data_IF_492751873585
#
_entry.id   IF_492751873585
#
_cell.length_a   1.000
_cell.length_b   1.000
_cell.length_c   1.000
_cell.angle_alpha   90.00
_cell.angle_beta   90.00
_cell.angle_gamma   90.00
#
_symmetry.space_group_name_H-M   'P 1'
#
loop_
_entity.id
_entity.type
_entity.pdbx_description
1 polymer ?
#
# COMPACT_ATOMS: atom_id res chain seq x y z
N UNK A 1 -35.85 23.72 45.91
CA UNK A 1 -35.59 23.64 47.72
C UNK A 1 -35.14 21.81 47.88
N UNK A 2 -33.57 21.36 48.63
CA UNK A 2 -33.43 20.03 48.66
C UNK A 2 -32.39 19.84 49.12
N UNK A 3 -31.88 20.13 50.34
CA UNK A 3 -30.63 19.50 51.17
C UNK A 3 -30.62 19.29 52.69
N UNK A 4 -29.56 18.88 53.07
CA UNK A 4 -29.76 18.37 54.35
C UNK A 4 -29.72 16.68 54.39
N UNK A 5 -28.62 15.85 55.00
CA UNK A 5 -28.44 14.63 54.96
C UNK A 5 -28.05 14.26 56.95
N UNK A 6 -27.80 13.19 57.18
CA UNK A 6 -27.75 12.32 58.63
C UNK A 6 -28.99 11.89 58.27
N UNK A 7 -29.15 10.27 59.31
CA UNK A 7 -27.97 9.53 59.30
C UNK A 7 -27.50 8.92 60.79
N UNK A 8 -27.96 8.02 60.92
CA UNK A 8 -26.73 6.51 61.99
C UNK A 8 -27.47 5.59 62.06
N UNK A 9 -26.46 4.89 62.23
CA UNK A 9 -27.17 2.92 62.59
C UNK A 9 -26.50 2.89 63.96
N UNK A 10 -26.91 1.58 64.36
CA UNK A 10 -25.96 0.87 65.65
C UNK A 10 -26.58 -0.49 65.40
N UNK A 11 -26.00 -1.54 65.98
CA UNK A 11 -25.62 -2.82 65.67
C UNK A 11 -27.19 -3.78 66.64
N UNK A 12 -27.56 -4.87 66.82
CA UNK A 12 -28.02 -5.84 67.54
C UNK A 12 -28.44 -7.27 66.87
N UNK A 13 -27.32 -8.40 67.31
CA UNK A 13 -27.60 -9.70 66.68
C UNK A 13 -28.64 -10.60 67.26
N UNK A 14 -28.14 -12.20 66.74
CA UNK A 14 -29.08 -13.00 66.69
C UNK A 14 -30.63 -12.88 67.25
N UNK A 15 -31.30 -13.48 66.15
CA UNK A 15 -31.82 -15.09 65.87
C UNK A 15 -31.76 -15.80 64.71
N UNK A 16 -30.96 -16.97 64.92
CA UNK A 16 -30.61 -17.68 63.31
C UNK A 16 -31.21 -19.40 63.66
N UNK A 17 -32.59 -19.31 63.08
CA UNK A 17 -32.93 -20.08 62.41
C UNK A 17 -34.20 -20.22 61.34
N UNK A 18 -34.38 -21.40 60.65
CA UNK A 18 -35.50 -21.35 59.99
C UNK A 18 -35.81 -20.70 58.94
N UNK A 19 -34.89 -20.48 57.57
CA UNK A 19 -35.49 -20.27 56.28
C UNK A 19 -34.72 -21.16 55.10
N UNK A 20 -35.15 -22.44 55.37
CA UNK A 20 -34.74 -23.57 54.19
C UNK A 20 -35.74 -24.06 53.82
N UNK A 21 -36.20 -23.18 52.82
CA UNK A 21 -37.05 -23.03 51.84
C UNK A 21 -36.11 -23.32 50.64
N UNK A 22 -36.72 -24.60 49.79
CA UNK A 22 -35.77 -24.91 48.82
C UNK A 22 -35.59 -23.78 47.56
N UNK A 23 -34.43 -23.59 47.53
CA UNK A 23 -33.98 -23.46 45.27
C UNK A 23 -34.00 -24.90 45.32
N UNK A 24 -35.05 -25.10 44.53
CA UNK A 24 -35.04 -26.00 43.60
C UNK A 24 -34.29 -26.19 42.34
N UNK A 25 -32.99 -26.99 42.48
CA UNK A 25 -32.25 -27.03 41.56
C UNK A 25 -32.68 -27.44 40.34
N UNK A 26 -33.37 -26.99 40.10
CA UNK A 26 -34.42 -26.89 38.36
C UNK A 26 -32.55 -27.01 37.27
N UNK A 27 -32.13 -27.56 37.06
CA UNK A 27 -30.85 -27.49 36.33
C UNK A 27 -31.36 -26.40 35.12
N UNK A 28 -31.21 -25.76 35.03
CA UNK A 28 -30.78 -25.03 33.16
C UNK A 28 -31.04 -25.47 32.41
N UNK A 29 -31.98 -26.50 31.44
CA UNK A 29 -32.07 -26.88 30.58
C UNK A 29 -31.59 -26.04 29.37
N UNK A 30 -30.05 -25.93 29.17
CA UNK A 30 -29.16 -25.08 28.24
C UNK A 30 -30.18 -25.02 27.19
N UNK A 31 -30.43 -23.21 26.62
CA UNK A 31 -31.36 -22.85 25.58
C UNK A 31 -30.66 -23.28 24.60
N UNK A 32 -30.88 -23.94 23.19
CA UNK A 32 -30.24 -24.68 22.32
C UNK A 32 -29.96 -23.36 21.37
N UNK A 33 -28.68 -23.13 21.23
CA UNK A 33 -28.73 -21.80 20.18
C UNK A 33 -29.60 -21.96 18.96
N UNK A 34 -28.97 -22.84 18.62
CA UNK A 34 -29.57 -23.63 17.33
C UNK A 34 -31.08 -23.49 17.15
N UNK A 35 -31.86 -23.67 18.59
CA UNK A 35 -33.31 -24.52 18.40
C UNK A 35 -33.70 -25.67 17.57
N UNK A 36 -32.97 -26.50 16.96
CA UNK A 36 -32.63 -28.12 16.58
C UNK A 36 -31.98 -29.15 17.53
N UNK A 37 -32.68 -30.17 17.36
CA UNK A 37 -32.30 -31.36 18.49
C UNK A 37 -32.25 -32.33 17.67
N UNK A 38 -30.96 -33.63 18.27
CA UNK A 38 -30.94 -34.66 17.45
C UNK A 38 -31.96 -35.46 18.01
N UNK A 39 -32.22 -36.62 17.48
CA UNK A 39 -33.12 -38.27 17.98
C UNK A 39 -32.88 -38.82 19.34
N UNK A 40 -31.26 -38.10 19.68
CA UNK A 40 -31.02 -38.27 21.17
C UNK A 40 -31.29 -37.37 21.92
N UNK A 41 -32.16 -36.21 21.85
CA UNK A 41 -32.49 -35.18 22.56
C UNK A 41 -31.48 -34.23 23.39
N UNK A 42 -30.07 -34.13 21.98
CA UNK A 42 -28.93 -33.30 21.56
C UNK A 42 -29.09 -31.89 21.11
N UNK A 43 -28.32 -30.99 21.59
CA UNK A 43 -28.47 -29.91 20.84
C UNK A 43 -27.84 -29.85 19.76
N UNK A 44 -28.08 -29.04 18.78
CA UNK A 44 -27.45 -29.39 17.53
C UNK A 44 -26.12 -28.17 16.96
N UNK A 45 -25.07 -28.80 17.01
CA UNK A 45 -24.06 -28.09 16.63
C UNK A 45 -24.50 -26.80 15.32
N UNK A 46 -24.06 -25.77 15.27
CA UNK A 46 -23.09 -25.09 14.48
C UNK A 46 -22.15 -25.18 13.70
N UNK A 47 -22.13 -25.07 12.39
CA UNK A 47 -21.18 -25.04 11.59
C UNK A 47 -20.78 -23.63 11.78
N UNK A 48 -19.21 -23.01 11.64
CA UNK A 48 -18.91 -21.32 11.78
C UNK A 48 -18.98 -20.65 10.92
N UNK A 49 -18.77 -19.58 10.91
CA UNK A 49 -18.42 -18.41 9.89
C UNK A 49 -17.33 -19.71 8.93
N UNK A 50 -16.97 -19.46 7.40
CA UNK A 50 -16.34 -20.41 6.73
C UNK A 50 -16.58 -21.83 6.35
N UNK A 51 -17.42 -22.39 7.36
CA UNK A 51 -18.19 -23.93 7.33
C UNK A 51 -19.51 -24.04 7.11
N UNK A 52 -19.91 -24.61 6.31
CA UNK A 52 -21.27 -25.27 5.41
C UNK A 52 -21.25 -26.10 5.76
N UNK A 53 -23.10 -26.69 6.34
CA UNK A 53 -24.05 -28.02 6.54
C UNK A 53 -23.36 -29.29 5.64
N UNK A 54 -22.71 -29.97 5.49
CA UNK A 54 -22.06 -30.89 4.68
C UNK A 54 -23.77 -32.53 5.11
N UNK A 55 -23.85 -32.39 6.24
CA UNK A 55 -24.98 -33.26 6.79
C UNK A 55 -26.01 -32.29 7.85
N UNK A 56 -27.23 -32.22 7.78
CA UNK A 56 -27.87 -31.80 8.84
C UNK A 56 -27.79 -32.65 9.95
N UNK A 57 -28.54 -32.43 11.47
CA UNK A 57 -28.63 -32.79 12.82
C UNK A 57 -29.98 -33.78 12.74
N UNK A 58 -29.87 -34.81 13.06
CA UNK A 58 -30.96 -35.78 13.34
C UNK A 58 -30.80 -36.99 13.93
N UNK A 59 -30.60 -38.46 13.50
CA UNK A 59 -29.91 -39.60 13.85
C UNK A 59 -28.33 -39.27 14.20
N UNK A 60 -27.41 -38.36 13.69
CA UNK A 60 -26.29 -38.08 14.31
C UNK A 60 -26.51 -36.71 14.17
N UNK A 61 -25.24 -35.82 15.32
CA UNK A 61 -24.94 -34.96 14.90
C UNK A 61 -24.49 -33.88 13.54
N UNK A 62 -24.42 -32.71 13.72
CA UNK A 62 -24.66 -31.82 12.62
C UNK A 62 -22.87 -31.95 12.15
N UNK A 63 -22.84 -32.61 10.70
CA UNK A 63 -21.19 -32.72 9.60
C UNK A 63 -20.85 -31.17 9.60
N UNK A 64 -19.66 -30.52 9.43
CA UNK A 64 -19.49 -29.64 8.76
C UNK A 64 -18.48 -29.67 7.76
N UNK A 65 -18.17 -28.96 6.89
CA UNK A 65 -16.97 -28.85 6.03
C UNK A 65 -16.83 -27.28 5.64
N UNK A 66 -15.66 -27.47 5.72
CA UNK A 66 -15.22 -25.90 4.64
C UNK A 66 -15.77 -24.97 3.72
N UNK A 67 -15.86 -24.23 3.35
CA UNK A 67 -16.36 -23.68 2.24
C UNK A 67 -14.77 -24.10 1.33
N UNK A 68 -15.50 -23.62 -0.29
CA UNK A 68 -14.09 -23.60 -1.04
C UNK A 68 -13.79 -21.90 -1.73
N UNK A 69 -12.65 -22.03 -1.17
CA UNK A 69 -12.07 -20.33 -1.49
C UNK A 69 -12.75 -20.26 -2.88
N UNK A 70 -12.89 -19.09 -3.35
CA UNK A 70 -13.17 -18.65 -4.33
C UNK A 70 -14.20 -19.08 -5.27
N UNK A 71 -15.11 -20.48 -4.53
CA UNK A 71 -16.22 -21.15 -5.24
C UNK A 71 -17.11 -20.72 -4.60
N UNK A 72 -17.42 -20.72 -3.28
CA UNK A 72 -18.13 -20.99 -2.14
C UNK A 72 -17.76 -20.52 -1.24
N UNK A 73 -19.26 -19.49 -0.28
CA UNK A 73 -19.01 -18.95 0.96
C UNK A 73 -20.06 -19.46 2.26
N UNK A 74 -19.79 -18.99 3.09
CA UNK A 74 -20.96 -19.02 4.61
C UNK A 74 -20.52 -18.17 5.59
N UNK A 75 -21.59 -17.38 5.53
CA UNK A 75 -22.10 -15.88 6.73
C UNK A 75 -22.26 -15.73 7.83
N UNK A 76 -23.22 -17.21 8.04
CA UNK A 76 -23.85 -17.19 8.90
C UNK A 76 -23.24 -18.42 9.62
N UNK A 77 -23.23 -18.41 11.10
CA UNK A 77 -23.32 -19.59 12.17
C UNK A 77 -24.20 -20.37 12.17
N UNK A 78 -24.53 -21.31 11.66
CA UNK A 78 -25.80 -22.03 11.19
C UNK A 78 -25.33 -23.38 11.31
N UNK A 79 -26.74 -24.43 11.77
CA UNK A 79 -26.50 -25.67 11.97
C UNK A 79 -27.92 -26.28 10.35
N UNK A 80 -27.83 -25.69 9.93
CA UNK A 80 -28.79 -25.85 8.36
C UNK A 80 -28.13 -25.62 7.49
N UNK A 81 -27.56 -24.32 7.30
CA UNK A 81 -26.92 -23.45 6.22
C UNK A 81 -25.73 -24.41 5.46
N UNK A 82 -25.80 -24.68 4.37
CA UNK A 82 -24.64 -25.67 3.55
C UNK A 82 -24.23 -23.96 2.98
N UNK A 83 -22.67 -24.15 2.66
CA UNK A 83 -21.82 -23.42 1.79
C UNK A 83 -22.86 -22.66 0.81
N UNK A 84 -22.73 -21.72 0.07
CA UNK A 84 -23.67 -21.15 -0.97
C UNK A 84 -22.47 -20.70 -1.63
N UNK A 85 -22.85 -20.52 -3.03
CA UNK A 85 -22.15 -20.27 -3.84
C UNK A 85 -21.58 -18.75 -4.13
N UNK A 86 -20.75 -18.49 -4.26
CA UNK A 86 -20.12 -16.74 -4.65
C UNK A 86 -20.65 -16.15 -6.10
N UNK A 87 -20.85 -15.29 -5.09
CA UNK A 87 -21.54 -13.87 -6.24
C UNK A 87 -20.92 -13.81 -7.59
N UNK A 88 -21.11 -13.59 -8.41
CA UNK A 88 -20.11 -13.31 -10.41
C UNK A 88 -20.32 -11.96 -10.25
N UNK A 89 -19.27 -11.32 -10.30
CA UNK A 89 -19.66 -10.00 -11.44
C UNK A 89 -18.97 -10.14 -12.36
N UNK A 90 -20.31 -10.01 -13.00
CA UNK A 90 -21.02 -10.10 -14.28
C UNK A 90 -21.18 -8.71 -15.10
N UNK A 91 -21.01 -8.60 -16.56
CA UNK A 91 -21.09 -7.12 -16.91
C UNK A 91 -20.18 -6.02 -17.19
N UNK A 92 -20.96 -4.49 -16.92
CA UNK A 92 -20.42 -3.53 -16.01
C UNK A 92 -19.38 -3.55 -15.04
N UNK A 93 -18.69 -4.74 -14.12
CA UNK A 93 -19.25 -4.98 -12.94
C UNK A 93 -17.66 -5.32 -12.65
N UNK A 94 -17.11 -4.89 -11.97
CA UNK A 94 -15.84 -5.66 -11.41
C UNK A 94 -15.98 -6.35 -10.19
N UNK A 95 -15.46 -7.57 -9.09
CA UNK A 95 -14.86 -7.52 -8.06
C UNK A 95 -14.25 -6.87 -6.83
N UNK A 96 -14.78 -5.79 -6.28
CA UNK A 96 -14.03 -4.93 -5.43
C UNK A 96 -13.31 -5.72 -4.16
N UNK A 97 -14.11 -6.65 -3.76
CA UNK A 97 -13.41 -7.65 -3.00
C UNK A 97 -13.85 -8.73 -3.12
N UNK A 98 -12.84 -10.02 -3.17
CA UNK A 98 -13.07 -11.20 -3.44
C UNK A 98 -13.68 -12.21 -2.58
N UNK A 99 -14.59 -13.36 -2.92
CA UNK A 99 -15.24 -14.23 -2.07
C UNK A 99 -14.23 -14.74 -1.63
N UNK A 100 -14.64 -15.06 -0.24
CA UNK A 100 -13.54 -15.76 0.29
C UNK A 100 -14.12 -16.70 1.38
N UNK A 101 -13.83 -17.68 2.30
CA UNK A 101 -14.49 -18.70 2.90
C UNK A 101 -15.59 -18.18 3.16
N UNK A 102 -15.76 -17.32 4.21
CA UNK A 102 -16.64 -16.55 5.39
C UNK A 102 -17.66 -15.55 4.92
N UNK A 103 -17.17 -14.55 3.75
CA UNK A 103 -17.56 -13.79 2.83
C UNK A 103 -17.64 -13.70 1.23
N UNK A 104 -19.26 -13.06 0.56
CA UNK A 104 -18.72 -13.12 -0.45
C UNK A 104 -18.73 -11.80 -1.37
N UNK A 105 -18.32 -12.25 -2.89
CA UNK A 105 -17.49 -11.18 -3.72
C UNK A 105 -18.67 -10.09 -3.53
N UNK A 106 -17.68 -8.90 -3.39
CA UNK A 106 -18.21 -7.74 -3.38
C UNK A 106 -18.31 -6.66 -4.22
N UNK A 107 -18.86 -7.09 -5.96
CA UNK A 107 -19.35 -6.33 -7.24
C UNK A 107 -19.44 -4.51 -6.55
N UNK A 108 -18.48 -4.28 -7.66
CA UNK A 108 -19.18 -2.62 -7.44
C UNK A 108 -19.26 -2.47 -9.59
N UNK A 109 -19.44 -1.01 -10.15
CA UNK A 109 -18.97 -0.63 -11.56
C UNK A 109 -17.96 -1.21 -11.66
N UNK A 110 -17.25 -1.59 -12.81
CA UNK A 110 -16.20 -1.48 -13.43
C UNK A 110 -15.29 -0.32 -13.49
N UNK A 111 -13.76 -0.02 -13.44
CA UNK A 111 -12.90 0.84 -13.24
C UNK A 111 -13.88 2.11 -14.38
N UNK A 112 -13.87 3.27 -14.77
CA UNK A 112 -14.45 4.02 -16.22
C UNK A 112 -16.14 3.74 -15.75
N UNK A 113 -16.70 3.18 -14.85
CA UNK A 113 -18.22 3.39 -14.89
C UNK A 113 -18.70 3.83 -13.27
N UNK A 114 -20.03 4.36 -13.25
CA UNK A 114 -20.54 4.57 -11.71
C UNK A 114 -21.53 4.16 -11.84
N UNK A 115 -22.58 3.70 -10.39
CA UNK A 115 -23.87 3.34 -10.35
C UNK A 115 -24.50 4.69 -9.97
N UNK A 116 -25.10 4.59 -11.40
CA UNK A 116 -26.30 5.88 -11.31
C UNK A 116 -27.41 5.29 -10.23
N UNK A 117 -27.98 6.22 -9.61
CA UNK A 117 -28.73 5.84 -8.29
C UNK A 117 -30.73 5.81 -8.92
N UNK A 118 -30.70 6.63 -10.21
CA UNK A 118 -32.10 6.44 -10.54
C UNK A 118 -32.56 5.08 -10.69
N UNK A 119 -31.18 4.61 -12.00
CA UNK A 119 -31.58 3.58 -12.49
C UNK A 119 -31.20 2.41 -11.76
N UNK A 120 -30.05 2.22 -11.09
CA UNK A 120 -28.93 1.61 -10.22
C UNK A 120 -28.03 0.56 -11.13
N UNK A 121 -28.23 1.09 -12.09
CA UNK A 121 -27.08 0.40 -13.07
C UNK A 121 -25.83 1.27 -13.43
N UNK A 122 -24.64 0.40 -13.60
CA UNK A 122 -23.35 1.10 -14.22
C UNK A 122 -23.41 1.94 -15.55
N UNK A 123 -23.24 2.83 -15.72
CA UNK A 123 -23.14 3.94 -16.22
C UNK A 123 -21.76 4.22 -16.49
N UNK A 124 -21.18 4.49 -17.89
CA UNK A 124 -20.20 4.95 -18.23
C UNK A 124 -19.62 6.40 -17.76
N UNK A 125 -18.38 6.72 -17.06
CA UNK A 125 -17.78 7.99 -16.63
C UNK A 125 -18.30 9.00 -17.70
N UNK A 126 -18.16 10.22 -17.43
CA UNK A 126 -18.06 11.49 -18.21
C UNK A 126 -16.36 11.62 -18.49
N UNK A 127 -16.33 11.89 -19.76
CA UNK A 127 -14.62 12.33 -20.08
C UNK A 127 -14.89 13.64 -19.94
N UNK A 128 -13.87 14.84 -19.30
CA UNK A 128 -13.70 15.78 -19.22
C UNK A 128 -12.98 16.34 -20.70
N UNK A 129 -13.76 16.72 -21.68
CA UNK A 129 -13.35 17.17 -22.74
C UNK A 129 -12.45 18.52 -22.82
N UNK A 130 -11.80 18.78 -23.76
CA UNK A 130 -10.59 19.36 -24.14
C UNK A 130 -11.59 21.14 -24.00
N UNK A 131 -10.66 21.95 -23.01
CA UNK A 131 -11.25 23.01 -22.59
C UNK A 131 -12.07 22.78 -21.04
N UNK A 132 -12.00 21.69 -20.23
CA UNK A 132 -12.80 21.66 -19.35
C UNK A 132 -11.63 20.68 -18.66
N UNK A 133 -11.74 21.01 -17.13
CA UNK A 133 -10.44 19.78 -17.00
C UNK A 133 -11.68 19.20 -15.06
N UNK A 134 -10.71 18.28 -15.33
CA UNK A 134 -11.25 17.26 -13.80
C UNK A 134 -11.39 18.39 -12.27
N UNK A 135 -12.39 18.45 -11.92
CA UNK A 135 -12.77 18.59 -10.50
C UNK A 135 -13.13 17.83 -9.15
N UNK A 136 -14.05 16.59 -10.02
CA UNK A 136 -14.12 14.72 -9.24
C UNK A 136 -13.87 14.23 -9.86
N UNK A 137 -12.76 13.32 -9.83
CA UNK A 137 -12.38 11.80 -10.13
C UNK A 137 -14.13 11.15 -9.88
N UNK A 138 -14.18 9.85 -11.16
CA UNK A 138 -15.72 9.14 -11.08
C UNK A 138 -15.04 8.23 -9.55
N UNK A 139 -16.51 7.77 -9.31
CA UNK A 139 -16.57 6.68 -8.15
C UNK A 139 -17.55 6.37 -8.17
N UNK A 140 -17.62 4.74 -7.59
CA UNK A 140 -18.80 4.03 -7.47
C UNK A 140 -20.05 4.27 -7.39
N UNK A 141 -20.47 5.74 -6.98
CA UNK A 141 -21.77 6.42 -7.32
C UNK A 141 -21.72 8.25 -7.63
N UNK A 142 -20.55 8.15 -7.99
CA UNK A 142 -20.25 9.60 -8.92
C UNK A 142 -19.90 9.95 -9.91
N UNK A 143 -20.59 10.13 -10.76
CA UNK A 143 -20.14 10.48 -12.30
C UNK A 143 -18.86 11.43 -12.17
N UNK A 144 -18.21 11.74 -13.08
CA UNK A 144 -17.18 12.39 -13.06
C UNK A 144 -17.31 13.96 -13.49
N UNK A 145 -17.15 14.94 -12.34
CA UNK A 145 -17.24 16.44 -12.57
C UNK A 145 -16.40 17.07 -13.36
N UNK A 146 -16.61 17.78 -14.15
CA UNK A 146 -15.67 18.81 -14.91
C UNK A 146 -15.91 19.82 -14.98
N UNK A 147 -15.25 20.93 -14.49
CA UNK A 147 -15.54 22.29 -14.96
C UNK A 147 -14.71 22.78 -15.68
N UNK A 148 -15.38 24.45 -16.66
CA UNK A 148 -14.84 24.81 -17.40
C UNK A 148 -13.48 25.89 -17.22
N UNK A 149 -12.53 25.65 -18.06
CA UNK A 149 -10.59 26.24 -17.61
C UNK A 149 -11.01 27.24 -17.55
N UNK A 150 -10.76 28.41 -16.13
CA UNK A 150 -10.41 29.64 -15.92
C UNK A 150 -9.46 30.58 -16.85
N UNK A 151 -9.40 31.41 -17.06
CA UNK A 151 -8.64 32.32 -17.55
C UNK A 151 -7.18 31.92 -16.32
N UNK A 152 -6.53 31.71 -17.45
CA UNK A 152 -5.06 31.41 -17.38
C UNK A 152 -4.55 29.70 -17.04
N UNK A 153 -5.67 29.13 -17.32
CA UNK A 153 -5.50 27.22 -17.42
C UNK A 153 -5.95 27.06 -18.75
N UNK A 154 -5.75 25.74 -19.09
CA UNK A 154 -5.75 25.47 -20.03
C UNK A 154 -6.14 23.19 -19.96
N UNK A 155 -6.88 22.79 -20.55
CA UNK A 155 -6.96 21.50 -21.09
C UNK A 155 -7.22 21.09 -22.53
N UNK A 156 -5.87 20.53 -22.98
CA UNK A 156 -5.76 20.02 -24.52
C UNK A 156 -6.42 18.49 -25.17
N UNK A 157 -6.03 17.58 -24.37
CA UNK A 157 -6.72 16.27 -24.06
C UNK A 157 -8.18 16.31 -23.06
N UNK A 158 -8.73 15.23 -24.24
CA UNK A 158 -10.03 14.85 -23.34
C UNK A 158 -9.95 13.66 -22.43
N UNK A 159 -10.06 13.92 -21.67
CA UNK A 159 -10.04 12.76 -20.42
C UNK A 159 -10.37 12.64 -19.03
N UNK A 160 -10.24 11.68 -18.30
CA UNK A 160 -10.56 11.52 -17.45
C UNK A 160 -9.80 11.73 -15.65
N UNK A 161 -8.42 11.95 -16.16
CA UNK A 161 -7.75 12.26 -14.56
C UNK A 161 -7.19 13.80 -14.61
N UNK A 162 -7.44 14.40 -15.22
CA UNK A 162 -6.49 15.86 -15.78
C UNK A 162 -7.10 16.70 -14.94
N UNK A 163 -6.46 18.10 -14.29
CA UNK A 163 -7.85 19.15 -14.09
C UNK A 163 -6.96 20.39 -15.11
N UNK A 164 -7.70 21.50 -14.83
CA UNK A 164 -7.24 22.38 -15.76
C UNK A 164 -5.57 22.71 -15.19
N UNK A 165 -5.20 22.23 -16.05
CA UNK A 165 -3.30 23.09 -16.05
C UNK A 165 -3.30 24.40 -16.16
N UNK A 166 -2.10 24.96 -15.19
CA UNK A 166 -1.42 26.26 -15.55
C UNK A 166 -0.98 26.65 -16.65
N UNK A 167 -1.35 28.09 -17.46
CA UNK A 167 -0.78 28.15 -18.62
C UNK A 167 0.85 28.62 -18.32
N UNK A 168 1.66 27.90 -19.66
CA UNK A 168 2.75 28.53 -20.02
C UNK A 168 3.00 30.47 -19.68
N UNK A 169 3.81 31.00 -19.61
CA UNK A 169 4.19 32.36 -19.52
C UNK A 169 5.43 32.62 -19.41
N UNK A 170 5.67 33.10 -21.01
CA UNK A 170 6.89 33.30 -21.32
C UNK A 170 8.08 34.28 -20.94
N UNK A 171 8.77 34.19 -20.70
CA UNK A 171 9.88 34.93 -20.01
C UNK A 171 10.51 36.23 -21.30
N UNK A 172 10.50 37.55 -20.60
CA UNK A 172 11.39 38.75 -21.28
C UNK A 172 12.31 38.53 -22.55
N UNK A 173 13.03 37.06 -22.15
CA UNK A 173 14.48 37.00 -23.07
C UNK A 173 13.06 36.08 -24.04
N UNK A 174 12.09 35.60 -23.82
CA UNK A 174 11.28 35.03 -25.23
C UNK A 174 9.95 35.95 -26.18
N UNK A 175 9.68 35.01 -26.92
CA UNK A 175 8.54 35.78 -27.83
C UNK A 175 7.47 34.66 -27.83
N UNK A 176 6.36 34.97 -27.42
CA UNK A 176 4.58 34.54 -27.69
C UNK A 176 4.46 34.23 -28.83
N UNK A 177 4.78 33.27 -29.39
CA UNK A 177 4.08 32.96 -30.91
C UNK A 177 2.40 32.66 -30.70
N UNK A 178 2.08 31.71 -29.67
CA UNK A 178 0.10 31.47 -29.35
C UNK A 178 0.24 32.40 -28.13
N UNK A 179 -1.23 32.35 -27.93
CA UNK A 179 -1.44 32.64 -26.79
C UNK A 179 -2.27 31.56 -26.45
N UNK A 180 -1.96 31.36 -24.48
CA UNK A 180 -2.74 30.43 -23.76
C UNK A 180 -4.03 30.69 -23.82
N UNK A 181 -4.70 29.43 -24.36
CA UNK A 181 -6.49 29.44 -24.31
C UNK A 181 -6.86 28.24 -23.39
N UNK A 182 -8.40 28.01 -23.05
CA UNK A 182 -8.52 27.26 -22.26
C UNK A 182 -8.34 25.61 -22.70
N UNK A 183 -8.18 25.57 -24.24
CA UNK A 183 -8.11 23.89 -24.82
C UNK A 183 -6.49 24.33 -25.34
N UNK A 184 -5.87 25.06 -25.29
CA UNK A 184 -4.14 24.56 -25.88
C UNK A 184 -3.29 25.70 -24.87
N UNK A 185 -2.21 25.77 -24.19
CA UNK A 185 -1.26 26.41 -24.08
C UNK A 185 -0.49 27.55 -24.84
N UNK A 186 0.50 28.30 -24.25
CA UNK A 186 1.17 29.15 -24.62
C UNK A 186 2.34 28.62 -25.43
N UNK A 187 2.63 29.10 -26.69
CA UNK A 187 4.48 28.78 -27.04
C UNK A 187 4.74 29.93 -27.24
N UNK A 188 6.00 29.22 -26.70
CA UNK A 188 7.25 30.23 -26.62
C UNK A 188 8.39 29.93 -27.55
N UNK A 189 9.14 31.11 -28.27
CA UNK A 189 9.92 31.18 -28.68
C UNK A 189 11.37 31.86 -28.41
N UNK A 190 12.31 31.65 -27.96
CA UNK A 190 13.80 32.13 -27.37
C UNK A 190 13.98 33.35 -28.56
N UNK A 191 14.35 34.46 -28.05
CA UNK A 191 14.34 35.58 -28.50
C UNK A 191 15.90 35.39 -29.23
N UNK A 192 16.63 35.21 -30.23
CA UNK A 192 17.89 34.79 -30.63
C UNK A 192 19.20 36.45 -29.74
N UNK A 193 19.94 36.10 -29.11
CA UNK A 193 20.46 37.00 -28.40
C UNK A 193 21.09 38.15 -28.83
N UNK A 194 21.41 38.50 -30.17
CA UNK A 194 21.29 39.10 -31.10
C UNK A 194 20.45 40.47 -31.11
N UNK A 195 19.04 40.11 -30.65
CA UNK A 195 18.17 41.00 -30.74
C UNK A 195 17.46 41.36 -29.45
N UNK A 196 18.10 40.58 -27.94
CA UNK A 196 18.19 41.03 -26.71
C UNK A 196 18.30 42.61 -26.37
N UNK A 197 18.27 43.31 -26.36
CA UNK A 197 18.44 44.91 -26.06
C UNK A 197 18.74 44.92 -24.34
N UNK A 198 19.45 44.28 -23.92
CA UNK A 198 20.15 44.51 -22.68
C UNK A 198 20.22 45.74 -22.12
N UNK A 199 19.51 46.58 -21.51
CA UNK A 199 19.49 48.09 -21.33
C UNK A 199 20.45 48.00 -20.20
N UNK A 200 21.50 48.54 -20.76
CA UNK A 200 22.62 48.90 -19.75
C UNK A 200 22.32 49.94 -18.74
N UNK A 201 22.94 49.80 -17.42
CA UNK A 201 22.96 50.58 -16.46
C UNK A 201 23.82 51.87 -17.25
N UNK A 202 23.15 53.47 -16.80
CA UNK A 202 24.33 54.33 -17.67
C UNK A 202 25.17 54.56 -16.38
N UNK A 203 27.15 54.37 -17.12
CA UNK A 203 27.71 54.13 -16.20
C UNK A 203 28.22 55.37 -16.00
N UNK A 204 27.95 55.55 -14.85
CA UNK A 204 28.73 56.39 -13.91
C UNK A 204 30.37 56.20 -13.20
N UNK A 205 30.99 56.93 -14.27
CA UNK A 205 32.56 57.19 -13.65
C UNK A 205 32.49 58.00 -12.14
N UNK A 206 33.07 58.32 -11.50
CA UNK A 206 34.70 57.88 -11.67
C UNK A 206 35.10 57.12 -10.21
N UNK A 207 36.48 57.48 -10.17
CA UNK A 207 37.29 56.56 -9.38
C UNK A 207 37.82 56.90 -7.76
N UNK A 208 38.01 56.21 -7.24
CA UNK A 208 38.54 56.33 -6.50
C UNK A 208 38.24 55.64 -4.79
N UNK A 209 39.03 54.38 -4.30
CA UNK A 209 39.18 53.59 -3.22
C UNK A 209 40.27 54.60 -1.91
N UNK A 210 40.11 55.08 -0.77
CA UNK A 210 40.69 54.06 0.07
C UNK A 210 40.09 53.87 1.79
N UNK A 211 40.26 52.33 2.26
CA UNK A 211 41.04 52.02 3.49
C UNK A 211 39.40 52.26 4.55
N UNK A 212 39.14 51.46 4.81
CA UNK A 212 38.96 50.73 6.70
C UNK A 212 38.79 52.36 7.70
N UNK A 213 37.87 51.84 8.47
CA UNK A 213 37.76 51.83 9.93
C UNK A 213 36.41 51.12 10.70
N UNK A 214 36.40 50.39 11.53
CA UNK A 214 35.29 50.11 12.52
C UNK A 214 34.62 51.49 13.38
N UNK A 215 33.82 51.02 13.03
CA UNK A 215 33.66 50.96 14.66
C UNK A 215 32.55 50.22 15.29
N UNK A 216 32.43 49.28 16.91
CA UNK A 216 31.48 48.80 17.85
C UNK A 216 29.80 49.13 18.26
N UNK A 217 29.46 48.49 18.89
CA UNK A 217 28.28 48.44 19.55
C UNK A 217 28.35 48.63 20.42
N UNK A 218 27.88 49.30 21.83
CA UNK A 218 26.74 48.37 22.26
C UNK A 218 25.31 49.37 22.39
N UNK A 219 24.04 49.70 23.65
CA UNK A 219 24.15 48.47 24.41
C UNK A 219 22.10 48.18 24.06
N UNK A 220 22.04 47.07 25.10
CA UNK A 220 20.86 46.74 25.52
C UNK A 220 19.50 47.57 26.15
N UNK A 221 18.62 46.75 26.23
CA UNK A 221 17.43 47.42 27.39
C UNK A 221 16.64 46.18 27.49
N UNK A 222 16.08 46.21 28.55
CA UNK A 222 15.34 44.72 29.11
C UNK A 222 13.75 44.73 28.90
N UNK A 223 13.14 43.71 29.00
CA UNK A 223 11.64 43.31 29.49
C UNK A 223 10.90 44.63 30.41
N UNK A 224 9.49 43.87 29.56
CA UNK A 224 8.30 43.96 30.41
C UNK A 224 7.35 43.25 29.51
N UNK A 225 6.46 42.26 30.50
CA UNK A 225 5.41 41.55 29.83
C UNK A 225 4.32 42.05 30.19
N UNK A 226 2.94 42.16 29.33
CA UNK A 226 1.72 42.60 29.69
C UNK A 226 0.31 41.99 29.07
N UNK A 227 -0.38 41.08 29.71
CA UNK A 227 -1.56 40.22 29.88
C UNK A 227 -3.00 41.25 29.73
N UNK A 228 -3.60 40.84 28.63
CA UNK A 228 -5.05 41.37 28.52
C UNK A 228 -5.81 40.28 27.52
N UNK A 229 -6.76 39.87 28.03
CA UNK A 229 -7.75 38.99 27.51
C UNK A 229 -8.80 39.53 27.08
N UNK A 230 -10.12 38.37 26.10
CA UNK A 230 -11.26 38.48 25.69
C UNK A 230 -11.89 39.75 25.99
N UNK A 231 -12.25 40.63 24.41
CA UNK A 231 -13.72 40.35 24.41
C UNK A 231 -14.21 40.30 22.62
N UNK A 232 -15.25 39.08 23.03
CA UNK A 232 -15.83 39.08 21.60
C UNK A 232 -17.14 39.89 21.36
N UNK A 233 -17.23 40.71 20.35
CA UNK A 233 -18.61 41.19 20.04
C UNK A 233 -18.76 40.88 18.81
N UNK A 234 -20.17 40.64 18.05
CA UNK A 234 -20.19 40.86 16.54
C UNK A 234 -20.82 41.82 16.29
N UNK A 235 -20.45 42.60 15.35
CA UNK A 235 -21.52 43.33 14.34
C UNK A 235 -21.34 42.99 12.69
N UNK A 236 -22.29 43.04 11.73
CA UNK A 236 -22.18 42.48 10.12
C UNK A 236 -22.31 43.93 9.17
N UNK A 237 -21.62 43.58 8.68
CA UNK A 237 -21.26 44.21 6.80
C UNK A 237 -20.53 45.52 6.75
N UNK A 238 -19.51 45.48 6.17
CA UNK A 238 -18.77 46.08 5.04
C UNK A 238 -17.90 44.64 4.86
N UNK A 239 -17.94 45.52 2.97
CA UNK A 239 -16.79 44.82 2.39
C UNK A 239 -15.21 45.46 2.08
N UNK A 240 -14.17 44.68 2.66
CA UNK A 240 -13.15 45.36 1.97
C UNK A 240 -12.13 43.88 2.27
N UNK A 241 -10.81 43.91 1.27
CA UNK A 241 -10.02 42.56 1.06
C UNK A 241 -9.19 42.32 2.20
N UNK A 242 -9.20 40.73 2.28
CA UNK A 242 -8.79 40.47 3.44
C UNK A 242 -6.71 40.26 2.71
N UNK A 243 -6.33 41.17 3.72
CA UNK A 243 -4.84 40.64 3.17
C UNK A 243 -3.93 39.76 4.22
N UNK A 244 -4.29 38.60 4.19
CA UNK A 244 -3.69 37.41 4.98
C UNK A 244 -2.28 37.28 5.72
N UNK A 245 -1.61 38.43 6.10
CA UNK A 245 -0.20 38.60 6.67
C UNK A 245 -0.25 38.14 8.37
N UNK A 246 0.25 37.27 8.96
CA UNK A 246 0.10 37.12 10.22
C UNK A 246 0.17 35.46 10.97
N UNK A 247 0.37 34.59 10.08
CA UNK A 247 0.41 33.58 10.62
C UNK A 247 1.86 32.54 10.82
N UNK A 248 2.54 32.92 9.21
CA UNK A 248 3.86 31.87 9.43
C UNK A 248 4.38 32.41 11.09
N UNK A 249 4.59 32.77 11.57
CA UNK A 249 5.68 32.91 12.73
C UNK A 249 5.23 32.00 13.51
N UNK A 250 4.57 31.18 13.74
CA UNK A 250 4.26 30.34 14.75
C UNK A 250 4.21 28.81 13.97
N UNK A 251 4.27 29.01 13.31
CA UNK A 251 4.18 27.58 12.07
C UNK A 251 5.23 26.89 12.86
N UNK A 252 6.41 27.31 12.37
CA UNK A 252 8.19 26.54 13.10
C UNK A 252 7.65 25.87 14.25
N UNK A 253 7.60 26.59 15.51
CA UNK A 253 7.51 26.35 16.48
C UNK A 253 6.96 25.35 16.68
N UNK A 254 5.24 24.93 16.29
CA UNK A 254 4.55 24.27 16.15
C UNK A 254 4.59 22.49 15.36
N UNK A 255 5.45 22.81 14.60
CA UNK A 255 5.93 21.72 13.62
C UNK A 255 6.97 21.19 14.64
N UNK A 256 7.96 21.79 15.36
CA UNK A 256 8.45 21.42 16.36
C UNK A 256 8.90 20.64 17.06
N UNK A 257 7.90 20.78 17.60
CA UNK A 257 6.58 20.61 19.21
C UNK A 257 6.25 19.07 18.46
N UNK A 258 5.61 19.21 17.29
CA UNK A 258 4.51 18.14 16.73
C UNK A 258 5.89 17.01 16.52
N UNK A 259 6.32 17.31 15.65
CA UNK A 259 8.17 16.07 15.25
C UNK A 259 8.74 15.82 16.81
N UNK A 260 8.82 16.34 17.72
CA UNK A 260 9.68 16.40 19.05
C UNK A 260 8.10 15.03 19.66
N UNK A 261 6.98 15.56 19.51
CA UNK A 261 6.09 14.67 19.91
C UNK A 261 6.37 12.83 19.43
N UNK A 262 6.44 13.37 17.83
CA UNK A 262 6.51 11.90 17.30
C UNK A 262 7.57 11.37 17.59
N UNK A 263 8.76 11.88 17.90
CA UNK A 263 9.99 11.19 17.76
C UNK A 263 10.07 10.65 19.12
N UNK A 264 9.77 11.35 20.25
CA UNK A 264 9.35 10.91 21.58
C UNK A 264 8.71 9.43 21.26
N UNK A 265 7.12 9.49 20.63
CA UNK A 265 6.30 8.16 20.75
C UNK A 265 6.93 7.40 19.88
N UNK A 266 7.97 7.59 18.95
CA UNK A 266 8.19 6.54 18.34
C UNK A 266 9.42 5.48 19.30
N UNK A 267 10.42 6.51 19.71
CA UNK A 267 11.25 5.73 20.96
C UNK A 267 10.86 5.29 22.05
N UNK A 268 9.14 5.67 22.56
CA UNK A 268 8.89 4.88 23.53
C UNK A 268 8.05 3.50 23.26
N UNK A 269 7.56 3.73 22.08
CA UNK A 269 6.89 2.23 21.03
C UNK A 269 7.97 1.67 20.90
N UNK A 270 9.38 2.09 20.14
CA UNK A 270 10.60 0.91 20.13
C UNK A 270 11.24 0.14 21.85
N UNK A 271 10.93 1.27 22.62
CA UNK A 271 11.48 0.86 24.10
C UNK A 271 10.13 -0.33 24.26
N UNK A 272 8.94 0.02 24.17
CA UNK A 272 8.13 -0.74 24.49
C UNK A 272 7.98 -1.91 23.80
N UNK A 273 7.83 -2.18 22.66
CA UNK A 273 8.36 -3.37 21.82
C UNK A 273 9.26 -4.29 22.20
N UNK A 274 11.00 -3.63 22.65
CA UNK A 274 12.20 -4.10 23.27
C UNK A 274 11.98 -4.59 24.80
N UNK A 275 10.88 -4.08 25.04
CA UNK A 275 10.15 -4.56 26.53
C UNK A 275 9.47 -6.33 26.29
N UNK A 276 8.57 -5.64 25.58
CA UNK A 276 7.63 -6.88 26.07
C UNK A 276 7.73 -8.09 24.97
N UNK A 277 9.53 -7.87 23.87
CA UNK A 277 9.99 -9.17 23.54
C UNK A 277 10.99 -9.98 24.85
N UNK A 278 11.79 -8.83 25.58
CA UNK A 278 12.27 -9.27 26.41
C UNK A 278 11.42 -10.02 27.65
N UNK A 279 10.48 -9.55 27.77
CA UNK A 279 9.18 -9.90 28.68
C UNK A 279 9.03 -11.33 28.11
N UNK A 280 8.47 -12.00 26.73
CA UNK A 280 8.14 -12.99 25.98
C UNK A 280 9.07 -13.82 26.50
N UNK A 281 10.73 -13.74 26.06
CA UNK A 281 11.84 -14.42 26.30
C UNK A 281 12.26 -14.99 27.34
N UNK A 282 11.72 -14.24 28.38
CA UNK A 282 11.68 -14.69 29.98
C UNK A 282 10.88 -15.98 30.37
N UNK A 283 9.73 -16.04 29.90
CA UNK A 283 8.92 -16.91 29.82
C UNK A 283 9.52 -18.45 29.42
N UNK A 284 10.04 -18.56 28.29
CA UNK A 284 10.47 -19.48 27.29
C UNK A 284 11.95 -20.64 28.05
N UNK A 285 12.43 -19.65 28.93
CA UNK A 285 13.78 -20.21 29.25
C UNK A 285 14.08 -21.04 30.53
N UNK A 286 12.56 -21.37 31.12
CA UNK A 286 12.63 -21.91 32.76
C UNK A 286 12.14 -23.66 32.69
N UNK A 287 12.72 -24.50 31.13
CA UNK A 287 12.77 -25.83 31.15
C UNK A 287 13.47 -26.55 30.36
N UNK A 288 14.46 -27.12 31.44
CA UNK A 288 15.72 -27.96 31.36
C UNK A 288 16.15 -28.82 32.14
N UNK A 289 15.99 -30.23 32.04
CA UNK A 289 16.81 -31.22 32.63
C UNK A 289 17.82 -30.90 32.58
N UNK A 290 18.83 -31.92 33.46
CA UNK A 290 20.45 -31.83 33.44
C UNK A 290 20.82 -33.40 33.62
N UNK A 291 21.72 -33.78 32.62
CA UNK A 291 22.82 -34.23 33.15
C UNK A 291 23.95 -34.52 31.77
N UNK A 292 25.11 -34.85 32.13
CA UNK A 292 26.70 -35.07 31.69
C UNK A 292 26.80 -36.68 31.30
N UNK A 293 27.48 -37.48 30.83
CA UNK A 293 28.93 -36.61 30.36
C UNK A 293 29.21 -37.70 28.59
N UNK A 294 30.83 -37.88 28.65
CA UNK A 294 31.23 -38.13 26.91
C UNK A 294 31.81 -39.62 26.66
N UNK A 295 32.08 -39.74 25.21
CA UNK A 295 31.90 -40.71 24.28
C UNK A 295 33.84 -41.11 24.22
N UNK A 296 33.98 -42.15 23.53
CA UNK A 296 34.64 -42.60 22.26
C UNK A 296 33.44 -43.50 21.24
N UNK A 297 34.67 -44.02 20.03
CA UNK A 297 35.34 -44.65 19.34
C UNK A 297 35.21 -44.22 17.79
N UNK A 298 35.71 -45.06 16.94
CA UNK A 298 35.89 -45.29 15.97
C UNK A 298 34.71 -46.00 14.95
N UNK A 299 34.61 -46.59 13.72
CA UNK A 299 35.75 -47.12 12.58
C UNK A 299 35.15 -46.31 11.10
N UNK A 300 35.63 -45.67 10.26
CA UNK A 300 36.70 -46.17 8.80
C UNK A 300 36.54 -46.97 7.83
N UNK A 301 36.44 -46.83 6.76
CA UNK A 301 36.08 -47.52 5.58
C UNK A 301 35.26 -47.96 4.62
N UNK A 302 34.79 -48.54 3.61
CA UNK A 302 35.64 -48.45 2.09
C UNK A 302 34.70 -47.74 0.92
N UNK A 303 35.73 -47.43 -0.14
CA UNK A 303 35.00 -46.88 -1.10
C UNK A 303 34.94 -47.70 -2.72
N UNK A 304 34.72 -47.27 -3.59
CA UNK A 304 34.56 -47.56 -4.98
C UNK A 304 33.97 -48.61 -5.23
N UNK A 305 32.78 -48.56 -6.69
CA UNK A 305 33.02 -48.79 -7.80
C UNK A 305 31.91 -48.70 -8.55
N UNK A 306 31.74 -47.97 -9.99
CA UNK A 306 30.66 -47.92 -10.92
C UNK A 306 31.40 -48.70 -12.26
N UNK A 307 30.15 -49.30 -12.64
CA UNK A 307 30.23 -49.25 -14.45
C UNK A 307 29.43 -49.20 -15.45
N UNK A 308 29.40 -49.25 -16.34
CA UNK A 308 28.05 -48.95 -17.54
C UNK A 308 27.92 -50.22 -18.54
N UNK A 309 26.67 -50.41 -18.68
CA UNK A 309 26.43 -51.15 -19.87
C UNK A 309 25.26 -50.58 -20.85
N UNK A 310 26.15 -50.96 -22.17
CA UNK A 310 25.29 -50.08 -23.59
C UNK A 310 24.62 -51.45 -24.04
N UNK A 311 23.71 -51.21 -24.73
CA UNK A 311 23.29 -52.31 -26.21
C UNK A 311 22.68 -52.11 -27.35
N UNK A 312 22.65 -51.43 -28.17
CA UNK A 312 21.16 -51.32 -28.76
C UNK A 312 21.47 -52.32 -30.07
N UNK A 313 20.13 -52.75 -30.23
CA UNK A 313 19.53 -53.75 -31.35
C UNK A 313 17.75 -54.14 -31.72
N UNK A 314 17.73 -54.23 -32.71
CA UNK A 314 17.55 -53.93 -33.61
C UNK A 314 16.62 -53.24 -34.06
N UNK A 315 16.69 -52.13 -35.33
CA UNK A 315 16.02 -51.43 -36.42
C UNK A 315 14.58 -52.86 -37.09
N UNK A 316 13.54 -52.17 -37.37
CA UNK A 316 12.87 -52.32 -38.76
C UNK A 316 11.97 -50.98 -39.08
N UNK A 317 12.56 -51.08 -40.40
CA UNK A 317 11.56 -50.02 -40.95
C UNK A 317 10.45 -48.60 -40.96
N UNK A 318 10.51 -47.56 -41.33
CA UNK A 318 10.33 -46.59 -41.31
C UNK A 318 9.19 -46.30 -42.31
N UNK A 319 8.57 -45.66 -43.17
CA UNK A 319 8.25 -44.01 -42.60
C UNK A 319 7.37 -43.24 -42.74
N UNK A 320 6.54 -42.37 -42.15
CA UNK A 320 7.11 -40.66 -42.01
C UNK A 320 6.05 -39.97 -41.22
N UNK A 321 6.17 -38.24 -40.85
CA UNK A 321 7.27 -37.56 -40.92
C UNK A 321 7.21 -36.63 -39.79
N UNK A 322 8.37 -36.84 -39.55
CA UNK A 322 8.68 -35.61 -37.95
C UNK A 322 7.68 -35.44 -37.14
N UNK A 323 8.27 -34.99 -35.79
CA UNK A 323 7.59 -34.70 -34.35
C UNK A 323 8.36 -33.41 -33.48
N UNK A 324 7.72 -32.59 -32.60
CA UNK A 324 8.42 -32.24 -31.77
C UNK A 324 7.58 -32.38 -30.59
N UNK A 325 8.45 -32.95 -29.58
CA UNK A 325 8.08 -33.03 -28.04
C UNK A 325 7.75 -31.53 -27.30
N UNK A 326 7.19 -31.46 -26.54
CA UNK A 326 6.70 -30.66 -25.19
C UNK A 326 8.14 -30.84 -24.35
N UNK A 327 9.15 -30.01 -24.38
CA UNK A 327 9.99 -30.91 -23.41
C UNK A 327 9.67 -29.63 -22.00
N UNK A 328 9.50 -30.37 -21.29
CA UNK A 328 9.27 -29.35 -19.53
C UNK A 328 10.72 -28.91 -19.38
N UNK A 329 10.63 -27.49 -19.60
CA UNK A 329 12.13 -26.77 -19.22
C UNK A 329 12.35 -26.59 -17.78
N UNK A 330 12.51 -27.47 -17.46
CA UNK A 330 12.66 -27.05 -15.42
C UNK A 330 13.90 -25.91 -15.81
N UNK A 331 12.95 -24.84 -14.78
CA UNK A 331 14.03 -23.45 -14.49
C UNK A 331 14.77 -23.74 -13.70
N UNK A 332 15.79 -23.82 -14.05
CA UNK A 332 17.31 -23.79 -12.80
C UNK A 332 17.21 -21.86 -12.41
N UNK A 333 17.09 -21.92 -11.44
CA UNK A 333 17.25 -20.10 -11.05
C UNK A 333 18.20 -19.58 -11.15
N UNK A 334 18.35 -19.15 -12.51
CA UNK A 334 19.75 -18.64 -13.16
C UNK A 334 20.44 -17.17 -12.51
N UNK A 335 21.19 -16.98 -11.57
CA UNK A 335 22.11 -15.30 -11.10
C UNK A 335 21.28 -14.27 -12.25
N UNK A 336 20.93 -13.37 -12.03
CA UNK A 336 21.16 -11.81 -12.67
C UNK A 336 22.43 -11.30 -13.31
N UNK A 337 23.59 -12.30 -12.53
CA UNK A 337 25.05 -11.81 -12.85
C UNK A 337 25.63 -12.56 -14.24
N UNK A 338 24.64 -13.62 -14.23
CA UNK A 338 25.14 -14.67 -15.69
C UNK A 338 24.53 -14.12 -16.74
N UNK A 339 23.52 -13.29 -16.44
CA UNK A 339 22.65 -12.78 -18.14
C UNK A 339 23.44 -11.99 -18.76
N UNK A 340 23.46 -12.58 -20.57
CA UNK A 340 23.72 -11.76 -21.35
C UNK A 340 23.63 -9.72 -20.79
N UNK A 341 24.59 -9.14 -21.46
CA UNK A 341 24.82 -7.89 -21.17
C UNK A 341 23.55 -7.11 -21.92
N UNK A 342 22.97 -7.34 -23.11
CA UNK A 342 21.67 -7.34 -23.44
C UNK A 342 20.44 -7.33 -23.00
N UNK A 343 20.29 -8.36 -22.36
CA UNK A 343 19.64 -8.48 -21.07
C UNK A 343 19.37 -7.62 -20.18
N UNK A 344 20.62 -7.71 -19.78
CA UNK A 344 20.68 -6.56 -18.66
C UNK A 344 20.14 -4.84 -18.70
N UNK A 345 20.71 -4.66 -20.08
CA UNK A 345 19.94 -3.18 -20.73
C UNK A 345 18.87 -3.04 -21.08
N UNK A 346 18.56 -4.44 -21.76
CA UNK A 346 16.94 -4.18 -21.42
C UNK A 346 15.81 -4.02 -20.25
N UNK A 347 16.46 -5.00 -19.06
CA UNK A 347 15.79 -4.75 -17.81
C UNK A 347 16.18 -3.03 -17.15
N UNK A 348 17.27 -2.71 -17.62
CA UNK A 348 17.31 -1.46 -17.47
C UNK A 348 16.70 -0.33 -18.41
N UNK A 349 16.23 -0.22 -19.62
CA UNK A 349 15.37 0.55 -20.30
C UNK A 349 14.21 0.33 -20.18
N UNK A 350 13.57 -0.74 -19.52
CA UNK A 350 12.71 -0.99 -19.48
C UNK A 350 12.04 -0.37 -17.80
N UNK A 351 12.64 -0.45 -17.20
CA UNK A 351 13.10 0.31 -15.86
C UNK A 351 12.84 1.91 -15.65
N UNK A 352 13.96 2.26 -16.91
CA UNK A 352 14.06 3.60 -16.40
C UNK A 352 13.18 4.47 -17.72
N UNK A 353 12.19 3.67 -18.74
CA UNK A 353 10.76 3.91 -19.52
C UNK A 353 9.69 4.05 -18.50
N UNK A 354 10.13 4.20 -17.23
CA UNK A 354 8.50 3.87 -16.75
C UNK A 354 8.39 5.29 -15.49
N UNK A 355 7.58 5.25 -14.94
CA UNK A 355 7.17 6.06 -13.86
C UNK A 355 8.22 6.25 -12.54
N UNK A 356 8.97 7.47 -12.68
CA UNK A 356 10.08 7.70 -11.68
C UNK A 356 10.37 6.78 -10.47
N UNK A 357 9.78 6.22 -9.51
CA UNK A 357 9.51 5.78 -8.44
C UNK A 357 9.36 4.27 -8.78
N UNK A 358 9.39 3.82 -9.90
CA UNK A 358 9.13 1.87 -10.22
C UNK A 358 10.28 1.43 -9.47
N UNK A 359 11.79 2.14 -10.17
CA UNK A 359 12.59 1.48 -9.35
C UNK A 359 13.22 1.79 -8.31
N UNK A 360 12.39 2.73 -7.41
CA UNK A 360 12.72 3.26 -5.81
C UNK A 360 12.16 1.70 -5.25
N UNK A 361 10.36 1.73 -5.53
CA UNK A 361 9.35 0.65 -4.96
C UNK A 361 9.89 -0.95 -5.36
N UNK A 362 10.81 -1.40 -6.38
CA UNK A 362 11.43 -2.37 -6.62
C UNK A 362 12.13 -2.38 -5.70
N UNK A 363 13.80 -1.79 -5.45
CA UNK A 363 14.67 -1.25 -4.59
C UNK A 363 14.32 -1.84 -2.98
N UNK A 364 12.87 -1.56 -2.79
CA UNK A 364 12.54 -2.15 -1.42
C UNK A 364 11.81 -3.17 -1.47
N UNK A 365 11.49 -3.95 -2.26
CA UNK A 365 11.14 -5.36 -2.63
C UNK A 365 12.13 -6.09 -2.94
N UNK A 366 13.60 -5.40 -3.40
CA UNK A 366 14.68 -6.62 -3.25
C UNK A 366 15.59 -6.31 -1.92
N UNK A 367 14.86 -5.53 -0.89
CA UNK A 367 15.28 -5.33 0.22
C UNK A 367 16.32 -4.14 0.79
N UNK A 368 16.57 -3.19 0.06
CA UNK A 368 16.89 -2.12 0.52
C UNK A 368 16.30 -1.35 1.12
N UNK A 369 17.39 -0.48 2.30
CA UNK A 369 16.59 0.16 3.38
C UNK A 369 17.14 1.69 2.46
N UNK A 370 15.51 2.16 2.94
CA UNK A 370 15.03 3.83 2.14
C UNK A 370 16.84 4.40 2.32
N UNK A 371 17.40 5.20 3.07
CA UNK A 371 18.49 5.53 3.19
C UNK A 371 19.57 5.00 2.24
N UNK A 372 19.54 3.71 1.95
CA UNK A 372 20.14 3.35 0.60
C UNK A 372 19.82 3.18 -0.80
N UNK A 373 18.62 3.68 -0.60
CA UNK A 373 17.19 3.62 -1.76
C UNK A 373 17.73 5.30 -2.67
N UNK A 374 17.94 6.24 -1.50
CA UNK A 374 18.21 7.48 -1.65
C UNK A 374 19.64 7.79 -2.43
N UNK A 375 20.97 7.17 -1.64
CA UNK A 375 22.62 7.55 -2.39
C UNK A 375 22.31 6.88 -4.21
N UNK A 376 21.32 5.64 -4.44
CA UNK A 376 21.48 5.83 -5.86
C UNK A 376 20.85 6.71 -6.59
N UNK A 377 19.97 7.87 -6.10
CA UNK A 377 19.17 8.85 -6.80
C UNK A 377 20.41 9.71 -7.05
N UNK A 378 21.90 10.06 -6.59
CA UNK A 378 22.74 11.05 -6.84
C UNK A 378 23.55 10.44 -7.67
N UNK A 379 23.40 9.11 -8.62
CA UNK A 379 23.73 8.10 -9.58
C UNK A 379 23.35 8.74 -10.88
N UNK A 380 24.69 9.35 -11.70
CA UNK A 380 24.02 9.11 -13.20
C UNK A 380 23.34 8.52 -13.64
N UNK A 381 22.61 7.30 -13.19
CA UNK A 381 21.83 6.05 -14.13
C UNK A 381 21.12 5.27 -12.84
N UNK A 382 20.12 5.97 -12.26
CA UNK A 382 20.09 5.22 -10.82
C UNK A 382 19.35 3.65 -10.54
N UNK A 383 18.87 3.25 -11.62
CA UNK A 383 18.55 1.55 -11.93
C UNK A 383 19.83 1.27 -12.35
N UNK A 384 20.47 1.80 -13.22
CA UNK A 384 21.84 0.70 -13.53
C UNK A 384 22.77 0.32 -12.41
N UNK A 385 22.59 1.00 -11.34
CA UNK A 385 23.46 1.71 -10.15
C UNK A 385 22.77 0.69 -8.80
N UNK A 386 22.01 0.91 -8.88
CA UNK A 386 20.61 -0.73 -7.97
C UNK A 386 20.59 -1.56 -8.54
N UNK A 387 20.54 -1.98 -9.79
CA UNK A 387 20.96 -3.32 -10.28
C UNK A 387 22.01 -3.88 -10.50
N UNK A 388 23.29 -3.51 -10.60
CA UNK A 388 24.70 -3.85 -10.32
C UNK A 388 24.94 -4.03 -8.94
N UNK A 389 24.54 -3.10 -8.22
CA UNK A 389 24.52 -3.34 -6.52
C UNK A 389 23.71 -4.63 -5.90
N UNK A 390 22.73 -4.71 -6.45
CA UNK A 390 21.76 -6.13 -6.86
C UNK A 390 22.46 -7.65 -6.77
N UNK A 391 22.95 -7.34 -8.45
CA UNK A 391 23.71 -8.36 -9.31
C UNK A 391 24.82 -9.00 -7.91
N UNK A 392 25.70 -8.20 -7.38
CA UNK A 392 26.50 -9.08 -6.30
C UNK A 392 26.07 -9.42 -4.95
N UNK A 393 24.76 -9.66 -4.92
CA UNK A 393 24.38 -10.39 -3.90
C UNK A 393 23.68 -11.72 -4.30
N UNK A 394 23.95 -13.05 -3.21
CA UNK A 394 23.58 -14.34 -3.32
C UNK A 394 22.77 -14.43 -3.72
N UNK A 395 21.62 -13.61 -3.23
CA UNK A 395 19.28 -13.48 -3.47
C UNK A 395 19.68 -13.11 -4.81
N UNK A 396 20.77 -12.75 -5.99
CA UNK A 396 19.92 -12.20 -7.21
C UNK A 396 19.60 -13.24 -8.32
N UNK A 397 18.47 -13.80 -8.10
CA UNK A 397 17.93 -14.25 -9.54
C UNK A 397 17.33 -13.93 -10.23
N UNK A 398 17.04 -14.39 -11.40
CA UNK A 398 16.10 -13.77 -12.07
C UNK A 398 14.50 -13.88 -12.00
N UNK A 399 14.26 -14.82 -11.14
CA UNK A 399 13.01 -15.46 -10.51
C UNK A 399 12.41 -14.39 -8.66
N UNK A 400 13.84 -14.16 -8.45
CA UNK A 400 13.89 -12.88 -7.30
C UNK A 400 13.16 -11.74 -7.76
N UNK A 401 14.18 -11.09 -8.91
CA UNK A 401 13.34 -10.12 -10.06
C UNK A 401 12.04 -10.23 -10.33
N UNK A 402 11.44 -11.36 -10.98
CA UNK A 402 10.48 -11.30 -11.16
C UNK A 402 9.34 -11.21 -9.91
N UNK A 403 9.74 -12.27 -9.37
CA UNK A 403 8.97 -11.86 -8.17
C UNK A 403 8.41 -10.27 -7.34
N UNK A 404 9.61 -9.64 -6.79
CA UNK A 404 9.78 -8.31 -6.50
C UNK A 404 8.73 -7.54 -8.22
N UNK A 405 9.08 -7.73 -9.33
CA UNK A 405 8.03 -6.64 -10.25
C UNK A 405 6.71 -7.12 -10.24
N UNK A 406 6.04 -8.46 -10.13
CA UNK A 406 5.10 -8.73 -9.76
C UNK A 406 4.22 -8.11 -8.37
N UNK A 407 5.11 -7.95 -7.46
CA UNK A 407 4.47 -7.40 -6.14
C UNK A 407 4.71 -6.24 -5.71
N UNK A 408 5.74 -5.07 -6.82
CA UNK A 408 5.10 -3.86 -7.17
C UNK A 408 3.90 -3.24 -8.39
N UNK A 409 3.44 -4.08 -8.62
CA UNK A 409 2.33 -4.44 -9.82
C UNK A 409 2.63 -4.47 -11.18
N UNK A 410 3.87 -4.27 -11.69
CA UNK A 410 4.54 -4.19 -13.07
C UNK A 410 4.61 -5.49 -13.76
N UNK A 411 3.31 -6.13 -13.86
CA UNK A 411 3.21 -7.33 -14.32
C UNK A 411 3.36 -7.08 -15.61
N UNK A 412 3.56 -5.88 -16.34
CA UNK A 412 3.74 -5.44 -17.62
C UNK A 412 5.06 -5.59 -18.14
N UNK A 413 6.02 -5.50 -17.25
CA UNK A 413 7.47 -5.28 -17.33
C UNK A 413 7.79 -7.15 -16.88
N UNK A 414 7.27 -8.03 -16.16
CA UNK A 414 7.39 -9.51 -16.05
C UNK A 414 6.81 -10.20 -17.75
N UNK A 415 5.95 -9.78 -18.24
CA UNK A 415 5.69 -9.80 -19.46
C UNK A 415 6.72 -10.00 -20.94
N UNK A 416 6.99 -8.89 -20.73
CA UNK A 416 8.30 -8.00 -21.66
C UNK A 416 9.51 -9.10 -21.41
N UNK A 417 9.88 -9.43 -20.12
CA UNK A 417 11.01 -10.00 -19.67
C UNK A 417 10.84 -11.34 -20.10
N UNK A 418 10.05 -11.96 -19.91
CA UNK A 418 9.41 -13.47 -19.79
C UNK A 418 9.87 -13.78 -21.66
N UNK A 419 9.08 -12.51 -22.67
CA UNK A 419 8.86 -12.73 -23.77
C UNK A 419 9.96 -12.81 -24.90
N UNK A 420 10.67 -12.02 -24.61
CA UNK A 420 12.10 -12.04 -25.46
C UNK A 420 13.12 -13.44 -25.05
N UNK A 421 12.88 -14.13 -24.41
CA UNK A 421 13.18 -15.36 -24.21
C UNK A 421 12.74 -16.56 -24.89
N UNK A 422 11.87 -16.38 -26.15
CA UNK A 422 11.08 -17.45 -26.74
C UNK A 422 11.76 -17.10 -28.35
N UNK A 423 12.81 -15.75 -28.72
CA UNK A 423 12.84 -15.00 -29.65
C UNK A 423 13.98 -15.54 -30.59
N UNK A 424 15.39 -16.38 -30.16
CA UNK A 424 16.46 -16.90 -30.75
C UNK A 424 16.21 -18.25 -31.45
N UNK A 425 16.09 -18.58 -32.51
CA UNK A 425 16.43 -19.71 -33.12
C UNK A 425 17.04 -19.69 -34.41
N UNK A 426 17.89 -19.02 -34.96
CA UNK A 426 18.39 -18.45 -36.31
C UNK A 426 18.35 -20.33 -37.07
N UNK A 427 18.06 -20.32 -38.36
CA UNK A 427 18.12 -21.34 -39.34
C UNK A 427 19.18 -20.98 -40.07
#
# INVERSE_FOLDING_TARGET
MRAGATGRAMDGPRLLLLLLLGVSLGGAKEACPTGLYTHSGECCKACNLGEGVAQPCGANQTVCEPCLDSVTFSDVVSATEPCKPCTECVGLQSMSAPCVEADDAVCRCAYGYYQDETTGRCEACRVCEAGSGLVFSCQDKQNTVCEECPDGTYSDEANHVDPCLPCTVCEDTERQLRECTRWADAECEEIPGRWITRSTPPEGSDSTAPSTQEPEAPPEQDLIASTVADVVTTVMGSSQPVVTRGTTDNLIPVYCSILAAVVVGLVAYIAFKRWNSCKQNKQGANSRPVNQTPPPEGEKLHSDSGISVDSQSLHDQQPHTQTASGQALKGDGGLYSSLPPAKREEVEKLLNGSAGDTWRHLAGELGYQPEHIDSFTHEACPVRALLASWATQDSATLDALLAALRRIQRADLVESLCSESTATSPV
#
